data_IF_220146291190
#
_entry.id   IF_220146291190
#
_cell.length_a   1.000
_cell.length_b   1.000
_cell.length_c   1.000
_cell.angle_alpha   90.00
_cell.angle_beta   90.00
_cell.angle_gamma   90.00
#
_symmetry.space_group_name_H-M   'P 1'
#
loop_
_entity.id
_entity.type
_entity.pdbx_description
1 polymer ?
2 non-polymer ?
3 water ?
#
# COMPACT_ATOMS: atom_id res chain seq x y z
N UNK A 9 -33.71 6.88 0.55
CA UNK A 9 -33.45 5.78 -0.36
C UNK A 9 -31.96 5.78 -0.72
N UNK A 10 -31.24 4.74 -0.28
CA UNK A 10 -29.80 4.96 -0.27
C UNK A 10 -29.16 4.79 -1.62
N UNK A 11 -28.17 5.65 -1.92
CA UNK A 11 -27.34 5.47 -3.09
C UNK A 11 -26.64 4.14 -2.98
N UNK A 12 -26.45 3.48 -4.10
CA UNK A 12 -25.69 2.22 -4.12
C UNK A 12 -24.28 2.56 -4.61
N UNK A 13 -23.28 2.31 -3.76
CA UNK A 13 -21.90 2.48 -4.17
C UNK A 13 -21.32 1.08 -4.23
N UNK A 14 -20.82 0.67 -5.40
CA UNK A 14 -20.25 -0.65 -5.61
C UNK A 14 -18.70 -0.55 -5.65
N UNK A 15 -18.05 -1.22 -4.69
CA UNK A 15 -16.60 -1.25 -4.61
C UNK A 15 -16.11 -2.57 -5.23
N UNK A 16 -14.94 -2.51 -5.84
CA UNK A 16 -14.33 -3.65 -6.49
C UNK A 16 -12.86 -3.77 -6.07
N UNK A 17 -12.45 -4.97 -5.69
CA UNK A 17 -11.01 -5.25 -5.55
C UNK A 17 -10.72 -6.73 -5.70
N UNK A 18 -9.49 -7.08 -5.38
CA UNK A 18 -9.02 -8.44 -5.50
C UNK A 18 -8.57 -8.90 -4.10
N UNK A 19 -8.29 -10.18 -4.00
CA UNK A 19 -7.96 -10.76 -2.72
C UNK A 19 -6.46 -10.58 -2.50
N UNK A 20 -6.06 -9.34 -2.22
CA UNK A 20 -4.69 -9.01 -1.86
C UNK A 20 -4.71 -7.90 -0.82
N UNK A 21 -3.99 -8.11 0.27
CA UNK A 21 -4.10 -7.21 1.39
C UNK A 21 -3.80 -5.77 1.00
N UNK A 22 -2.77 -5.57 0.18
CA UNK A 22 -2.30 -4.23 -0.14
C UNK A 22 -3.27 -3.51 -1.05
N UNK A 23 -4.26 -4.25 -1.57
CA UNK A 23 -5.28 -3.68 -2.47
C UNK A 23 -6.67 -3.64 -1.82
N UNK A 24 -6.73 -4.02 -0.54
CA UNK A 24 -7.96 -4.00 0.23
C UNK A 24 -7.82 -3.21 1.52
N UNK A 25 -6.79 -3.51 2.31
CA UNK A 25 -6.58 -2.78 3.53
C UNK A 25 -6.56 -1.28 3.45
N UNK A 26 -5.88 -0.72 2.44
CA UNK A 26 -5.75 0.74 2.44
C UNK A 26 -7.07 1.51 2.37
N UNK A 27 -8.13 0.93 1.80
CA UNK A 27 -9.42 1.62 1.69
C UNK A 27 -10.53 1.08 2.61
N UNK A 28 -10.25 0.07 3.44
CA UNK A 28 -11.31 -0.47 4.30
C UNK A 28 -11.95 0.60 5.18
N UNK A 29 -11.15 1.54 5.65
CA UNK A 29 -11.66 2.59 6.51
C UNK A 29 -12.63 3.46 5.73
N UNK A 30 -12.24 3.79 4.51
CA UNK A 30 -13.13 4.59 3.65
C UNK A 30 -14.47 3.89 3.44
N UNK A 31 -14.44 2.60 3.13
CA UNK A 31 -15.67 1.86 2.90
C UNK A 31 -16.51 1.85 4.19
N UNK A 32 -15.84 1.63 5.30
CA UNK A 32 -16.46 1.64 6.62
C UNK A 32 -17.20 2.99 6.85
N UNK A 33 -16.52 4.08 6.52
CA UNK A 33 -17.12 5.41 6.72
C UNK A 33 -18.31 5.68 5.78
N UNK A 34 -18.21 5.24 4.53
CA UNK A 34 -19.32 5.37 3.60
C UNK A 34 -20.54 4.63 4.13
N UNK A 35 -20.34 3.45 4.69
CA UNK A 35 -21.46 2.73 5.31
C UNK A 35 -21.97 3.51 6.54
N UNK A 36 -21.03 4.03 7.31
CA UNK A 36 -21.39 4.77 8.53
C UNK A 36 -22.19 6.01 8.17
N UNK A 37 -22.09 6.44 6.91
CA UNK A 37 -22.80 7.62 6.45
C UNK A 37 -24.16 7.31 5.85
N UNK A 38 -24.51 6.02 5.76
CA UNK A 38 -25.83 5.59 5.32
C UNK A 38 -25.97 5.11 3.88
N UNK A 39 -24.88 5.18 3.12
CA UNK A 39 -24.87 4.66 1.76
C UNK A 39 -24.92 3.13 1.75
N UNK A 40 -25.59 2.57 0.77
CA UNK A 40 -25.63 1.12 0.57
C UNK A 40 -24.38 0.78 -0.23
N UNK A 41 -23.50 0.01 0.40
CA UNK A 41 -22.22 -0.28 -0.21
C UNK A 41 -22.07 -1.78 -0.41
N UNK A 42 -21.77 -2.15 -1.63
CA UNK A 42 -21.52 -3.54 -2.00
C UNK A 42 -20.05 -3.58 -2.36
N UNK A 43 -19.46 -4.76 -2.20
CA UNK A 43 -18.02 -4.87 -2.36
C UNK A 43 -17.71 -6.20 -3.04
N UNK A 44 -17.36 -6.11 -4.34
CA UNK A 44 -17.01 -7.25 -5.14
C UNK A 44 -15.61 -7.72 -4.69
N UNK A 45 -15.55 -8.96 -4.23
CA UNK A 45 -14.34 -9.49 -3.59
C UNK A 45 -14.35 -11.02 -3.68
N UNK A 46 -13.16 -11.66 -3.78
CA UNK A 46 -13.19 -13.12 -3.71
C UNK A 46 -13.52 -13.62 -2.31
N UNK A 47 -14.00 -14.87 -2.20
CA UNK A 47 -14.50 -15.39 -0.92
C UNK A 47 -13.52 -15.32 0.26
N UNK A 48 -12.23 -15.46 -0.02
CA UNK A 48 -11.25 -15.50 1.06
C UNK A 48 -11.25 -14.20 1.88
N UNK A 49 -11.71 -13.11 1.26
CA UNK A 49 -11.79 -11.80 1.93
C UNK A 49 -13.23 -11.35 2.26
N UNK A 50 -14.18 -12.27 2.17
CA UNK A 50 -15.58 -11.96 2.48
C UNK A 50 -15.75 -11.48 3.92
N UNK A 51 -15.18 -12.19 4.87
CA UNK A 51 -15.28 -11.82 6.29
C UNK A 51 -14.68 -10.43 6.52
N UNK A 52 -13.48 -10.27 5.98
CA UNK A 52 -12.75 -9.00 6.01
C UNK A 52 -13.58 -7.80 5.50
N UNK A 53 -14.23 -7.99 4.36
CA UNK A 53 -15.09 -6.98 3.77
C UNK A 53 -16.41 -6.77 4.52
N UNK A 54 -17.04 -7.87 4.94
CA UNK A 54 -18.31 -7.73 5.66
C UNK A 54 -18.15 -6.96 6.95
N UNK A 55 -16.97 -7.05 7.55
CA UNK A 55 -16.71 -6.36 8.82
C UNK A 55 -16.77 -4.83 8.71
N UNK A 56 -16.68 -4.30 7.48
CA UNK A 56 -16.84 -2.88 7.26
C UNK A 56 -18.32 -2.46 7.21
N UNK A 57 -19.20 -3.45 7.07
CA UNK A 57 -20.62 -3.19 6.91
C UNK A 57 -21.10 -3.30 5.48
N UNK A 58 -20.15 -3.32 4.54
CA UNK A 58 -20.49 -3.54 3.13
C UNK A 58 -20.95 -4.96 2.90
N UNK A 59 -21.78 -5.16 1.89
CA UNK A 59 -22.20 -6.49 1.53
C UNK A 59 -21.18 -7.05 0.58
N UNK A 60 -20.61 -8.21 0.90
CA UNK A 60 -19.67 -8.77 -0.08
C UNK A 60 -20.41 -9.36 -1.28
N UNK A 61 -19.94 -9.03 -2.48
CA UNK A 61 -20.40 -9.70 -3.69
C UNK A 61 -19.28 -10.61 -4.14
N UNK A 62 -19.52 -11.91 -4.09
CA UNK A 62 -18.42 -12.86 -4.29
C UNK A 62 -18.17 -13.18 -5.76
N UNK A 63 -16.92 -13.18 -6.17
CA UNK A 63 -16.56 -13.65 -7.50
C UNK A 63 -15.24 -14.41 -7.43
N UNK A 64 -14.98 -15.20 -8.47
CA UNK A 64 -13.78 -16.00 -8.52
C UNK A 64 -12.72 -15.21 -9.28
N UNK A 65 -11.63 -14.89 -8.59
CA UNK A 65 -10.43 -14.32 -9.18
C UNK A 65 -9.38 -15.40 -9.41
N UNK A 66 -8.74 -15.36 -10.57
CA UNK A 66 -7.67 -16.31 -10.88
C UNK A 66 -6.31 -15.75 -10.50
N UNK A 67 -6.29 -14.60 -9.84
CA UNK A 67 -5.03 -14.04 -9.35
C UNK A 67 -4.51 -14.80 -8.13
N UNK A 68 -3.24 -14.58 -7.76
CA UNK A 68 -2.72 -15.32 -6.60
C UNK A 68 -3.35 -14.82 -5.32
N UNK A 69 -3.88 -15.71 -4.52
CA UNK A 69 -4.48 -15.34 -3.25
C UNK A 69 -3.49 -14.66 -2.32
N UNK A 70 -4.03 -13.89 -1.35
CA UNK A 70 -3.36 -12.88 -0.52
C UNK A 70 -2.29 -13.55 0.31
N UNK A 71 -2.37 -14.87 0.20
CA UNK A 71 -1.54 -15.81 0.84
C UNK A 71 -0.62 -16.44 -0.21
N UNK A 72 0.28 -15.65 -0.79
CA UNK A 72 1.14 -16.12 -1.89
C UNK A 72 2.48 -15.36 -1.88
N UNK A 73 3.59 -16.06 -2.09
CA UNK A 73 4.89 -15.39 -2.20
C UNK A 73 5.22 -14.86 -3.61
N UNK A 74 6.21 -13.96 -3.71
CA UNK A 74 6.36 -13.12 -4.92
C UNK A 74 7.23 -13.83 -5.99
N UNK A 75 7.29 -15.14 -5.82
CA UNK A 75 7.68 -16.02 -6.89
C UNK A 75 6.39 -16.21 -7.70
N UNK A 76 5.25 -16.11 -7.02
CA UNK A 76 3.97 -16.52 -7.58
C UNK A 76 3.30 -15.48 -8.48
N UNK A 77 3.85 -14.27 -8.56
CA UNK A 77 3.32 -13.30 -9.51
C UNK A 77 4.08 -13.41 -10.87
N UNK A 78 5.42 -13.42 -10.85
CA UNK A 78 6.21 -13.74 -12.05
C UNK A 78 7.45 -12.86 -12.23
N UNK A 79 8.34 -13.15 -13.20
CA UNK A 79 9.65 -12.47 -13.21
C UNK A 79 9.92 -11.27 -14.15
N UNK A 80 9.27 -11.20 -15.29
CA UNK A 80 9.36 -9.97 -16.11
C UNK A 80 8.04 -9.23 -16.15
N UNK A 81 8.07 -8.02 -16.70
CA UNK A 81 6.95 -7.12 -16.55
C UNK A 81 5.69 -7.68 -17.25
N UNK A 82 5.86 -8.36 -18.37
CA UNK A 82 4.72 -9.04 -18.98
C UNK A 82 4.16 -10.16 -18.08
N UNK A 83 5.05 -10.85 -17.38
CA UNK A 83 4.61 -11.84 -16.40
C UNK A 83 3.85 -11.19 -15.25
N UNK A 84 4.15 -9.93 -14.94
CA UNK A 84 3.50 -9.23 -13.84
C UNK A 84 2.11 -8.74 -14.25
N UNK A 85 2.00 -8.37 -15.51
CA UNK A 85 0.89 -7.57 -15.96
C UNK A 85 -0.22 -8.43 -16.61
N UNK A 86 0.17 -9.49 -17.30
CA UNK A 86 -0.81 -10.32 -17.98
C UNK A 86 -1.87 -10.93 -17.06
N UNK A 87 -1.47 -11.36 -15.84
CA UNK A 87 -2.46 -11.98 -14.95
C UNK A 87 -3.70 -11.12 -14.69
N UNK A 88 -3.52 -9.81 -14.69
CA UNK A 88 -4.64 -8.91 -14.44
C UNK A 88 -5.60 -8.85 -15.62
N UNK A 89 -5.05 -9.01 -16.81
CA UNK A 89 -5.88 -9.10 -18.00
C UNK A 89 -6.65 -10.42 -17.99
N UNK A 90 -5.92 -11.52 -17.78
CA UNK A 90 -6.53 -12.84 -17.83
C UNK A 90 -7.65 -12.91 -16.81
N UNK A 91 -7.39 -12.39 -15.62
CA UNK A 91 -8.39 -12.42 -14.57
C UNK A 91 -9.61 -11.62 -14.98
N UNK A 92 -9.36 -10.42 -15.51
CA UNK A 92 -10.43 -9.48 -15.84
C UNK A 92 -11.39 -10.08 -16.88
N UNK A 93 -10.82 -10.81 -17.82
CA UNK A 93 -11.62 -11.36 -18.91
C UNK A 93 -12.62 -12.40 -18.39
N UNK A 94 -12.25 -13.18 -17.39
CA UNK A 94 -13.16 -14.19 -16.83
C UNK A 94 -13.97 -13.68 -15.63
N UNK A 95 -13.58 -12.53 -15.08
CA UNK A 95 -14.31 -11.95 -13.95
C UNK A 95 -15.41 -11.02 -14.41
N UNK A 96 -15.20 -10.35 -15.53
CA UNK A 96 -16.17 -9.38 -16.04
C UNK A 96 -17.58 -9.95 -16.08
N UNK A 97 -17.75 -11.11 -16.72
CA UNK A 97 -19.14 -11.57 -16.86
C UNK A 97 -19.77 -12.02 -15.52
N UNK A 98 -18.99 -12.66 -14.67
CA UNK A 98 -19.46 -12.96 -13.31
C UNK A 98 -20.00 -11.71 -12.64
N UNK A 99 -19.23 -10.64 -12.73
CA UNK A 99 -19.59 -9.42 -12.05
C UNK A 99 -20.72 -8.69 -12.75
N UNK A 100 -20.73 -8.70 -14.07
CA UNK A 100 -21.85 -8.12 -14.80
C UNK A 100 -23.16 -8.80 -14.38
N UNK A 101 -23.11 -10.11 -14.25
CA UNK A 101 -24.32 -10.87 -13.95
C UNK A 101 -24.76 -10.71 -12.48
N UNK A 102 -23.78 -10.58 -11.58
CA UNK A 102 -24.10 -10.38 -10.17
C UNK A 102 -24.72 -9.00 -9.94
N UNK A 103 -24.45 -8.05 -10.83
CA UNK A 103 -24.94 -6.69 -10.64
C UNK A 103 -26.10 -6.33 -11.61
N UNK A 104 -26.55 -7.31 -12.36
CA UNK A 104 -27.48 -7.10 -13.51
C UNK A 104 -28.67 -6.16 -13.28
N UNK A 105 -29.40 -6.39 -12.19
CA UNK A 105 -30.63 -5.63 -11.91
C UNK A 105 -30.45 -4.89 -10.59
N UNK A 106 -29.19 -4.62 -10.26
CA UNK A 106 -28.81 -3.88 -9.09
C UNK A 106 -27.63 -3.00 -9.50
N UNK A 107 -27.85 -2.21 -10.56
CA UNK A 107 -26.83 -1.32 -11.07
C UNK A 107 -26.55 -0.23 -10.06
N UNK A 108 -25.29 -0.07 -9.67
CA UNK A 108 -25.00 0.96 -8.68
C UNK A 108 -25.06 2.37 -9.26
N UNK A 109 -25.14 3.34 -8.37
CA UNK A 109 -25.06 4.73 -8.72
C UNK A 109 -23.63 5.23 -8.95
N UNK A 110 -22.68 4.50 -8.39
CA UNK A 110 -21.28 4.90 -8.45
C UNK A 110 -20.39 3.68 -8.26
N UNK A 111 -19.28 3.67 -9.00
CA UNK A 111 -18.34 2.54 -8.97
C UNK A 111 -17.04 3.01 -8.34
N UNK A 112 -16.61 2.30 -7.30
CA UNK A 112 -15.32 2.55 -6.65
C UNK A 112 -14.46 1.34 -6.92
N UNK A 113 -13.17 1.52 -7.09
CA UNK A 113 -12.34 0.35 -7.32
C UNK A 113 -10.87 0.56 -7.07
N UNK A 114 -10.25 -0.48 -6.55
CA UNK A 114 -8.78 -0.52 -6.50
C UNK A 114 -8.26 -0.58 -7.94
N UNK A 115 -7.05 -0.10 -8.14
CA UNK A 115 -6.47 0.01 -9.47
C UNK A 115 -6.33 -1.35 -10.20
N UNK A 116 -6.39 -2.46 -9.47
CA UNK A 116 -6.18 -3.75 -10.11
C UNK A 116 -7.41 -4.26 -10.83
N UNK A 117 -8.56 -3.67 -10.56
CA UNK A 117 -9.80 -4.23 -11.10
C UNK A 117 -10.21 -3.63 -12.45
N UNK A 118 -9.80 -4.28 -13.54
CA UNK A 118 -10.26 -3.89 -14.87
C UNK A 118 -11.78 -4.01 -15.03
N UNK A 119 -12.39 -5.04 -14.45
CA UNK A 119 -13.86 -5.18 -14.59
C UNK A 119 -14.59 -3.95 -14.11
N UNK A 120 -14.12 -3.34 -13.02
CA UNK A 120 -14.80 -2.19 -12.47
C UNK A 120 -14.85 -1.04 -13.48
N UNK A 121 -13.74 -0.80 -14.14
CA UNK A 121 -13.65 0.26 -15.16
C UNK A 121 -14.67 -0.04 -16.25
N UNK A 122 -14.62 -1.24 -16.78
CA UNK A 122 -15.50 -1.65 -17.89
C UNK A 122 -16.97 -1.52 -17.53
N UNK A 123 -17.34 -1.99 -16.34
CA UNK A 123 -18.73 -1.98 -15.90
C UNK A 123 -19.26 -0.56 -15.64
N UNK A 124 -18.42 0.30 -15.05
CA UNK A 124 -18.79 1.67 -14.81
C UNK A 124 -19.23 2.30 -16.14
N UNK A 125 -18.50 1.99 -17.18
CA UNK A 125 -18.78 2.53 -18.50
C UNK A 125 -20.04 1.93 -19.03
N UNK A 126 -20.09 0.61 -19.05
CA UNK A 126 -21.26 -0.12 -19.57
C UNK A 126 -22.51 0.41 -18.90
N UNK A 127 -22.40 0.73 -17.61
CA UNK A 127 -23.53 1.20 -16.84
C UNK A 127 -23.76 2.70 -16.95
N UNK A 128 -22.81 3.40 -17.55
CA UNK A 128 -22.87 4.83 -17.61
C UNK A 128 -22.94 5.49 -16.24
N UNK A 129 -22.07 5.08 -15.33
CA UNK A 129 -21.94 5.77 -14.06
C UNK A 129 -20.47 6.07 -13.79
N UNK A 130 -20.22 7.04 -12.91
CA UNK A 130 -18.83 7.43 -12.70
C UNK A 130 -18.09 6.33 -11.97
N UNK A 131 -16.80 6.19 -12.28
CA UNK A 131 -15.87 5.32 -11.57
C UNK A 131 -14.90 6.18 -10.78
N UNK A 132 -14.56 5.74 -9.55
CA UNK A 132 -13.50 6.43 -8.80
C UNK A 132 -12.44 5.41 -8.45
N UNK A 133 -11.22 5.67 -8.91
CA UNK A 133 -10.13 4.77 -8.73
C UNK A 133 -9.46 5.09 -7.38
N UNK A 134 -9.08 4.06 -6.64
CA UNK A 134 -8.46 4.26 -5.34
C UNK A 134 -7.08 3.63 -5.44
N UNK A 135 -6.03 4.46 -5.37
CA UNK A 135 -4.68 4.00 -5.57
C UNK A 135 -3.97 3.85 -4.23
N UNK A 136 -3.45 2.65 -3.92
CA UNK A 136 -2.68 2.51 -2.68
C UNK A 136 -1.19 2.63 -2.95
N UNK A 137 -0.84 2.99 -4.18
CA UNK A 137 0.54 3.36 -4.47
C UNK A 137 0.56 4.63 -5.35
N UNK A 138 1.76 5.01 -5.73
CA UNK A 138 1.97 6.23 -6.48
C UNK A 138 1.22 6.16 -7.80
N UNK A 139 0.88 7.34 -8.32
CA UNK A 139 0.13 7.46 -9.58
C UNK A 139 0.95 8.08 -10.67
N UNK A 140 0.43 8.02 -11.89
CA UNK A 140 1.09 8.69 -12.99
C UNK A 140 1.07 10.22 -12.80
N UNK A 141 2.17 10.87 -13.16
CA UNK A 141 2.19 12.32 -13.23
C UNK A 141 2.07 12.72 -14.71
N UNK A 142 1.72 13.96 -14.97
CA UNK A 142 1.75 14.45 -16.35
C UNK A 142 3.17 14.30 -16.87
N UNK A 143 3.37 13.41 -17.84
CA UNK A 143 4.69 13.19 -18.43
C UNK A 143 5.25 11.78 -18.27
N UNK A 144 4.61 10.96 -17.43
CA UNK A 144 5.10 9.62 -17.15
C UNK A 144 5.22 8.73 -18.40
N UNK A 145 4.26 8.84 -19.30
CA UNK A 145 4.19 7.96 -20.47
C UNK A 145 5.49 7.98 -21.26
N UNK A 146 5.81 9.16 -21.80
CA UNK A 146 7.07 9.33 -22.51
C UNK A 146 8.23 9.05 -21.56
N UNK A 147 8.21 9.65 -20.38
CA UNK A 147 9.33 9.56 -19.45
C UNK A 147 9.66 8.14 -19.03
N UNK A 148 8.64 7.36 -18.68
CA UNK A 148 8.86 6.13 -17.92
C UNK A 148 8.35 4.85 -18.58
N UNK A 149 7.08 4.84 -18.97
CA UNK A 149 6.52 3.69 -19.68
C UNK A 149 7.37 3.21 -20.84
N UNK A 150 7.76 4.13 -21.75
CA UNK A 150 8.38 3.72 -23.03
C UNK A 150 9.42 2.63 -22.88
N UNK A 151 10.63 2.99 -22.35
CA UNK A 151 11.78 2.09 -22.43
C UNK A 151 11.49 0.82 -21.65
N UNK A 152 10.84 1.03 -20.51
CA UNK A 152 10.35 -0.08 -19.70
C UNK A 152 9.49 -0.94 -20.59
N UNK A 153 8.49 -0.35 -21.24
CA UNK A 153 7.70 -1.08 -22.24
C UNK A 153 8.34 -1.21 -23.62
N UNK A 154 9.40 -0.45 -23.89
CA UNK A 154 9.96 -0.38 -25.23
C UNK A 154 10.29 -1.74 -25.78
N UNK A 155 10.84 -2.60 -24.93
CA UNK A 155 11.33 -3.88 -25.41
C UNK A 155 10.23 -4.93 -25.45
N UNK A 156 9.55 -5.19 -24.32
CA UNK A 156 8.52 -6.24 -24.38
C UNK A 156 7.50 -6.04 -25.52
N UNK A 157 7.36 -4.80 -25.96
CA UNK A 157 6.35 -4.40 -26.95
C UNK A 157 6.72 -4.76 -28.40
N UNK A 158 7.99 -5.07 -28.64
CA UNK A 158 8.43 -5.51 -29.95
C UNK A 158 8.77 -6.99 -29.92
N UNK A 159 8.29 -7.66 -28.89
CA UNK A 159 8.34 -9.11 -28.81
C UNK A 159 6.99 -9.63 -29.23
N UNK A 160 6.99 -10.88 -29.66
CA UNK A 160 5.78 -11.57 -30.08
C UNK A 160 4.76 -11.63 -28.95
N UNK A 161 5.24 -11.89 -27.74
CA UNK A 161 4.38 -11.98 -26.58
C UNK A 161 3.72 -10.64 -26.27
N UNK A 162 4.52 -9.60 -26.14
CA UNK A 162 3.99 -8.29 -25.81
C UNK A 162 3.04 -7.76 -26.86
N UNK A 163 3.29 -8.07 -28.12
CA UNK A 163 2.40 -7.60 -29.18
C UNK A 163 1.06 -8.31 -29.08
N UNK A 164 1.08 -9.58 -28.68
CA UNK A 164 -0.15 -10.34 -28.49
C UNK A 164 -0.88 -9.95 -27.18
N UNK A 165 -0.13 -9.63 -26.13
CA UNK A 165 -0.76 -9.13 -24.91
C UNK A 165 -1.54 -7.89 -25.28
N UNK A 166 -0.86 -6.95 -25.92
CA UNK A 166 -1.49 -5.69 -26.24
C UNK A 166 -2.57 -5.86 -27.28
N UNK A 167 -2.38 -6.78 -28.21
CA UNK A 167 -3.43 -7.12 -29.16
C UNK A 167 -4.69 -7.59 -28.43
N UNK A 168 -4.57 -8.62 -27.58
CA UNK A 168 -5.71 -9.18 -26.85
C UNK A 168 -6.39 -8.13 -26.01
N UNK A 169 -5.60 -7.26 -25.39
CA UNK A 169 -6.13 -6.20 -24.56
C UNK A 169 -6.99 -5.24 -25.41
N UNK A 170 -6.49 -4.84 -26.58
CA UNK A 170 -7.28 -4.01 -27.49
C UNK A 170 -8.62 -4.68 -27.76
N UNK A 171 -8.54 -5.92 -28.24
CA UNK A 171 -9.71 -6.64 -28.69
C UNK A 171 -10.73 -6.69 -27.57
N UNK A 172 -10.26 -6.99 -26.35
CA UNK A 172 -11.16 -7.14 -25.22
C UNK A 172 -11.87 -5.85 -24.89
N UNK A 173 -11.16 -4.73 -24.91
CA UNK A 173 -11.82 -3.46 -24.65
C UNK A 173 -12.84 -3.19 -25.78
N UNK A 174 -12.43 -3.49 -27.01
CA UNK A 174 -13.26 -3.24 -28.19
C UNK A 174 -14.60 -3.97 -28.06
N UNK A 175 -14.55 -5.20 -27.56
CA UNK A 175 -15.73 -5.97 -27.22
C UNK A 175 -16.70 -5.22 -26.33
N UNK A 176 -16.18 -4.24 -25.59
CA UNK A 176 -16.93 -3.55 -24.56
C UNK A 176 -17.02 -2.05 -24.85
N UNK A 177 -16.91 -1.69 -26.12
CA UNK A 177 -17.17 -0.33 -26.55
C UNK A 177 -16.11 0.69 -26.16
N UNK A 178 -14.97 0.19 -25.67
CA UNK A 178 -13.91 1.06 -25.21
C UNK A 178 -12.81 1.21 -26.23
N UNK A 179 -12.47 2.47 -26.52
CA UNK A 179 -11.57 2.84 -27.59
C UNK A 179 -10.31 3.46 -27.07
N UNK A 180 -10.29 3.76 -25.76
CA UNK A 180 -9.06 4.15 -25.10
C UNK A 180 -8.04 3.06 -25.33
N UNK A 181 -6.77 3.44 -25.42
CA UNK A 181 -5.70 2.48 -25.55
C UNK A 181 -5.65 1.75 -24.22
N UNK A 182 -5.18 0.50 -24.22
CA UNK A 182 -5.13 -0.18 -22.92
C UNK A 182 -4.24 0.49 -21.87
N UNK A 183 -3.12 1.08 -22.27
CA UNK A 183 -2.28 1.79 -21.31
C UNK A 183 -3.00 2.99 -20.71
N UNK A 184 -3.84 3.62 -21.51
CA UNK A 184 -4.69 4.71 -21.03
C UNK A 184 -5.71 4.14 -20.02
N UNK A 185 -6.40 3.11 -20.45
CA UNK A 185 -7.43 2.43 -19.68
C UNK A 185 -6.88 1.97 -18.32
N UNK A 186 -5.72 1.34 -18.35
CA UNK A 186 -5.12 0.77 -17.16
C UNK A 186 -4.55 1.83 -16.23
N UNK A 187 -3.79 2.78 -16.79
CA UNK A 187 -2.93 3.65 -15.96
C UNK A 187 -3.38 5.10 -15.77
N UNK A 188 -4.44 5.51 -16.47
CA UNK A 188 -4.88 6.91 -16.43
C UNK A 188 -6.39 7.04 -16.18
N UNK A 189 -6.81 6.81 -14.94
CA UNK A 189 -8.22 6.94 -14.57
C UNK A 189 -8.67 8.38 -14.71
N UNK A 190 -9.96 8.60 -14.97
CA UNK A 190 -10.51 9.96 -15.06
C UNK A 190 -10.52 10.66 -13.72
N UNK A 191 -10.65 9.86 -12.64
CA UNK A 191 -10.79 10.38 -11.29
C UNK A 191 -10.18 9.38 -10.29
N UNK A 192 -9.29 9.87 -9.44
CA UNK A 192 -8.59 8.99 -8.51
C UNK A 192 -8.32 9.64 -7.17
N UNK A 193 -8.48 8.86 -6.10
CA UNK A 193 -8.04 9.24 -4.77
C UNK A 193 -6.79 8.41 -4.49
N UNK A 194 -5.69 9.06 -4.15
CA UNK A 194 -4.42 8.38 -3.93
C UNK A 194 -4.25 8.23 -2.40
N UNK A 195 -4.13 6.99 -1.96
CA UNK A 195 -4.17 6.67 -0.55
C UNK A 195 -2.78 6.72 0.08
N UNK A 196 -1.78 7.27 -0.61
CA UNK A 196 -0.49 7.53 0.03
C UNK A 196 -0.24 9.01 0.14
N UNK A 197 0.59 9.42 1.11
CA UNK A 197 0.91 10.85 1.25
C UNK A 197 1.67 11.35 0.05
N UNK A 198 1.47 12.62 -0.28
CA UNK A 198 2.12 13.21 -1.43
C UNK A 198 3.63 13.13 -1.29
N UNK A 199 4.09 13.12 -0.04
CA UNK A 199 5.51 13.12 0.24
C UNK A 199 6.17 11.88 -0.36
N UNK A 200 5.38 10.83 -0.55
CA UNK A 200 5.88 9.57 -1.08
C UNK A 200 5.54 9.31 -2.56
N UNK A 201 5.16 10.37 -3.26
CA UNK A 201 4.78 10.31 -4.69
C UNK A 201 5.92 10.86 -5.53
N UNK A 202 6.53 10.01 -6.37
CA UNK A 202 7.58 10.51 -7.28
C UNK A 202 7.09 11.67 -8.13
N UNK A 203 8.03 12.54 -8.48
CA UNK A 203 7.77 13.73 -9.29
C UNK A 203 6.37 14.28 -9.09
N UNK A 204 6.02 14.40 -7.82
CA UNK A 204 4.70 14.80 -7.39
C UNK A 204 4.40 16.22 -7.82
N UNK A 205 5.42 16.94 -8.26
CA UNK A 205 5.23 18.30 -8.74
C UNK A 205 4.27 18.36 -9.94
N UNK A 206 4.11 17.22 -10.62
CA UNK A 206 3.46 17.14 -11.92
C UNK A 206 2.18 16.29 -11.99
N UNK A 207 1.71 15.81 -10.85
CA UNK A 207 0.46 15.09 -10.85
C UNK A 207 -0.71 16.06 -11.11
N UNK A 208 -1.60 15.65 -12.00
CA UNK A 208 -2.75 16.43 -12.38
C UNK A 208 -3.77 16.42 -11.26
N UNK A 209 -4.03 17.58 -10.66
CA UNK A 209 -4.83 17.60 -9.45
C UNK A 209 -6.34 17.75 -9.67
N UNK A 210 -6.78 17.88 -10.91
CA UNK A 210 -8.18 17.65 -11.22
C UNK A 210 -8.43 16.13 -11.09
N UNK A 211 -7.65 15.31 -11.81
CA UNK A 211 -7.83 13.85 -11.77
C UNK A 211 -7.58 13.27 -10.37
N UNK A 212 -6.42 13.57 -9.81
CA UNK A 212 -5.94 12.91 -8.58
C UNK A 212 -6.01 13.81 -7.35
N UNK A 213 -6.56 13.29 -6.26
CA UNK A 213 -6.46 13.95 -4.96
C UNK A 213 -5.74 13.05 -3.98
N UNK A 214 -4.74 13.62 -3.31
CA UNK A 214 -3.97 12.85 -2.31
C UNK A 214 -4.63 12.87 -0.94
N UNK A 215 -4.76 11.67 -0.37
CA UNK A 215 -5.46 11.44 0.89
C UNK A 215 -4.68 10.32 1.65
N UNK A 216 -3.53 10.67 2.24
CA UNK A 216 -2.48 9.70 2.57
C UNK A 216 -2.00 9.61 4.02
N UNK A 217 -2.21 10.69 4.74
CA UNK A 217 -2.64 10.62 6.14
C UNK A 217 -3.02 9.23 6.69
N UNK A 218 -2.60 8.99 7.93
CA UNK A 218 -3.21 7.91 8.63
C UNK A 218 -4.59 8.41 9.07
N UNK A 219 -5.63 7.85 8.45
CA UNK A 219 -6.83 7.58 9.20
C UNK A 219 -7.01 6.07 9.25
N UNK A 220 -6.48 5.46 10.30
CA UNK A 220 -6.91 4.12 10.64
C UNK A 220 -5.92 2.97 10.46
N UNK A 221 -6.49 1.77 10.56
CA UNK A 221 -5.85 0.47 10.85
C UNK A 221 -6.26 0.02 12.27
N UNK A 222 -5.35 -0.38 13.17
CA UNK A 222 -5.83 -0.41 14.55
C UNK A 222 -5.45 0.87 15.24
N UNK A 223 -6.42 1.76 15.32
CA UNK A 223 -6.25 2.98 16.07
C UNK A 223 -6.35 2.68 17.56
N UNK A 224 -5.74 1.57 18.02
CA UNK A 224 -6.19 0.88 19.24
C UNK A 224 -6.09 1.47 20.67
N UNK A 225 -5.31 2.54 20.89
CA UNK A 225 -5.04 3.12 22.20
C UNK A 225 -3.68 2.63 22.70
N UNK A 226 -3.69 1.41 23.23
CA UNK A 226 -2.50 0.78 23.80
C UNK A 226 -2.25 -0.61 23.23
N UNK A 227 -1.08 -0.75 22.63
CA UNK A 227 -0.60 -2.04 22.20
C UNK A 227 0.30 -2.54 23.28
N UNK A 228 1.56 -2.13 23.24
CA UNK A 228 2.57 -2.82 24.02
C UNK A 228 3.05 -1.99 25.22
N UNK A 229 3.17 -0.69 24.99
CA UNK A 229 3.49 0.28 26.04
C UNK A 229 4.90 0.10 26.65
N UNK A 230 5.71 1.09 26.33
CA UNK A 230 7.04 1.36 26.85
C UNK A 230 7.40 1.00 28.35
N UNK A 231 8.31 0.01 28.55
CA UNK A 231 8.82 -0.12 29.92
C UNK A 231 9.41 1.20 30.39
N UNK A 232 8.91 1.69 31.51
CA UNK A 232 9.24 3.03 31.99
C UNK A 232 10.74 3.21 32.32
N UNK A 233 11.61 2.47 31.65
CA UNK A 233 13.02 2.81 31.52
C UNK A 233 13.46 2.50 30.10
N UNK A 234 13.25 3.43 29.16
CA UNK A 234 13.40 3.13 27.71
C UNK A 234 13.72 4.34 26.82
N UNK A 235 14.42 5.34 27.37
CA UNK A 235 14.87 6.55 26.65
C UNK A 235 14.64 6.61 25.12
N UNK A 236 15.02 5.56 24.41
CA UNK A 236 14.79 5.47 22.97
C UNK A 236 14.33 4.06 22.64
N UNK A 237 13.12 3.98 22.08
CA UNK A 237 12.57 2.73 21.60
C UNK A 237 12.77 2.62 20.11
N UNK A 238 13.31 1.49 19.67
CA UNK A 238 13.41 1.17 18.26
C UNK A 238 12.56 -0.05 17.93
N UNK A 239 11.45 0.19 17.24
CA UNK A 239 10.66 -0.89 16.68
C UNK A 239 11.32 -1.29 15.38
N UNK A 240 11.54 -2.59 15.21
CA UNK A 240 11.89 -3.16 13.91
C UNK A 240 10.67 -3.95 13.43
N UNK A 241 9.85 -3.36 12.55
CA UNK A 241 8.50 -3.88 12.31
C UNK A 241 8.26 -4.38 10.91
N UNK A 242 9.12 -4.07 9.93
CA UNK A 242 9.15 -5.00 8.80
C UNK A 242 10.57 -5.14 8.33
N UNK A 243 11.39 -4.20 8.80
CA UNK A 243 12.83 -4.23 8.64
C UNK A 243 13.45 -5.48 8.04
N UNK A 244 13.50 -5.51 6.72
CA UNK A 244 13.95 -6.71 6.01
C UNK A 244 13.59 -6.70 4.52
N UNK A 245 12.27 -6.73 4.28
CA UNK A 245 11.66 -7.34 3.11
C UNK A 245 11.63 -8.87 3.31
N UNK A 246 10.80 -9.27 4.26
CA UNK A 246 10.36 -10.65 4.44
C UNK A 246 11.27 -11.76 3.92
N UNK A 247 12.60 -11.63 4.00
CA UNK A 247 13.41 -12.74 3.52
C UNK A 247 14.26 -13.32 4.66
N UNK A 248 14.79 -14.53 4.51
CA UNK A 248 15.55 -15.12 5.62
C UNK A 248 16.73 -14.24 6.00
N UNK A 249 16.94 -14.03 7.32
CA UNK A 249 18.02 -13.18 7.83
C UNK A 249 18.70 -13.72 9.09
N UNK A 250 18.98 -15.01 9.15
CA UNK A 250 19.79 -15.41 10.30
C UNK A 250 21.07 -14.56 10.57
N UNK A 251 21.24 -13.43 9.88
CA UNK A 251 22.16 -12.39 10.31
C UNK A 251 21.51 -11.00 10.58
N UNK A 252 20.45 -10.60 9.86
CA UNK A 252 19.90 -9.24 10.05
C UNK A 252 19.11 -9.02 11.36
N UNK A 253 18.27 -9.96 11.75
CA UNK A 253 17.60 -9.82 13.05
C UNK A 253 18.60 -10.00 14.19
N UNK A 254 19.70 -10.68 13.89
CA UNK A 254 20.75 -10.84 14.87
C UNK A 254 21.68 -9.63 14.88
N UNK A 255 21.94 -9.05 13.70
CA UNK A 255 22.69 -7.80 13.61
C UNK A 255 21.98 -6.71 14.42
N UNK A 256 20.65 -6.78 14.47
CA UNK A 256 19.82 -5.83 15.21
C UNK A 256 20.01 -6.01 16.71
N UNK A 257 20.22 -7.24 17.14
CA UNK A 257 20.44 -7.50 18.56
C UNK A 257 21.74 -6.87 18.97
N UNK A 258 22.74 -7.01 18.11
CA UNK A 258 24.07 -6.56 18.46
C UNK A 258 24.17 -5.05 18.39
N UNK A 259 23.34 -4.46 17.53
CA UNK A 259 23.28 -3.02 17.41
C UNK A 259 22.70 -2.34 18.66
N UNK A 260 21.59 -2.87 19.14
CA UNK A 260 20.81 -2.20 20.19
C UNK A 260 20.83 -2.87 21.57
N UNK A 261 21.23 -4.12 21.62
CA UNK A 261 21.25 -4.87 22.86
C UNK A 261 22.20 -4.21 23.83
N UNK A 262 21.76 -3.96 25.06
CA UNK A 262 22.60 -3.34 26.09
C UNK A 262 23.17 -1.97 25.68
N UNK A 263 22.58 -1.37 24.64
CA UNK A 263 22.90 0.00 24.31
C UNK A 263 22.19 0.86 25.35
N UNK A 264 22.96 1.60 26.19
CA UNK A 264 22.32 2.31 27.30
C UNK A 264 21.17 3.22 26.90
N UNK A 265 20.01 2.98 27.50
CA UNK A 265 18.86 3.83 27.29
C UNK A 265 17.95 3.35 26.18
N UNK A 266 18.43 2.43 25.35
CA UNK A 266 17.64 1.92 24.23
C UNK A 266 16.83 0.70 24.59
N UNK A 267 15.73 0.54 23.88
CA UNK A 267 14.94 -0.66 23.99
C UNK A 267 14.49 -1.09 22.61
N UNK A 268 14.65 -2.37 22.29
CA UNK A 268 14.47 -2.88 20.93
C UNK A 268 13.31 -3.86 20.78
N UNK A 269 12.32 -3.48 19.98
CA UNK A 269 11.21 -4.35 19.60
C UNK A 269 11.50 -4.93 18.23
N UNK A 270 11.66 -6.24 18.21
CA UNK A 270 11.82 -6.98 16.97
C UNK A 270 10.60 -7.81 16.59
N UNK A 271 10.46 -8.00 15.29
CA UNK A 271 9.38 -8.81 14.75
C UNK A 271 9.87 -9.57 13.54
N UNK A 272 9.70 -10.88 13.64
CA UNK A 272 10.63 -11.84 13.06
C UNK A 272 9.98 -12.44 11.86
N UNK A 273 10.62 -13.48 11.35
CA UNK A 273 9.87 -14.51 10.64
C UNK A 273 8.66 -14.68 11.56
N UNK A 274 7.50 -14.18 11.10
CA UNK A 274 6.32 -14.03 11.95
C UNK A 274 5.60 -15.35 12.05
N UNK A 275 6.42 -16.37 12.26
CA UNK A 275 5.90 -17.68 12.43
C UNK A 275 6.73 -18.25 13.58
N UNK A 276 7.20 -17.36 14.46
CA UNK A 276 8.19 -17.72 15.45
C UNK A 276 9.39 -18.31 14.64
N UNK A 277 9.71 -19.58 14.94
CA UNK A 277 10.69 -20.49 14.28
C UNK A 277 12.12 -20.60 14.87
N UNK A 278 12.66 -19.48 15.40
CA UNK A 278 13.98 -19.48 16.03
C UNK A 278 14.21 -19.84 17.50
N UNK A 279 15.48 -20.21 17.67
CA UNK A 279 16.33 -19.77 18.78
C UNK A 279 17.68 -19.40 18.16
N UNK A 280 17.62 -18.99 16.90
CA UNK A 280 18.53 -17.97 16.39
C UNK A 280 17.94 -16.69 16.97
N UNK A 281 18.74 -15.64 17.03
CA UNK A 281 18.68 -14.55 18.03
C UNK A 281 19.61 -14.88 19.21
N UNK A 282 19.51 -16.09 19.74
CA UNK A 282 20.37 -16.49 20.85
C UNK A 282 20.15 -15.69 22.13
N UNK A 283 21.26 -15.29 22.76
CA UNK A 283 21.27 -14.85 24.16
C UNK A 283 20.76 -13.41 24.38
N UNK A 284 19.48 -13.21 24.07
CA UNK A 284 18.82 -11.89 24.15
C UNK A 284 19.16 -11.04 25.35
N UNK A 285 19.70 -9.83 25.13
CA UNK A 285 19.85 -8.92 26.27
C UNK A 285 18.49 -8.52 26.86
N UNK A 286 18.51 -7.84 28.00
CA UNK A 286 17.29 -7.52 28.71
C UNK A 286 16.45 -6.42 28.09
N UNK A 287 17.03 -5.69 27.15
CA UNK A 287 16.35 -4.57 26.50
C UNK A 287 15.97 -4.91 25.07
N UNK A 288 15.55 -6.17 24.87
CA UNK A 288 15.26 -6.70 23.56
C UNK A 288 14.05 -7.64 23.65
N UNK A 289 12.88 -7.17 23.24
CA UNK A 289 11.70 -8.03 23.13
C UNK A 289 11.47 -8.42 21.68
N UNK A 290 11.28 -9.72 21.46
CA UNK A 290 11.06 -10.25 20.11
C UNK A 290 9.76 -11.03 20.06
N UNK A 291 9.00 -10.78 18.99
CA UNK A 291 7.64 -11.28 18.91
C UNK A 291 7.37 -11.65 17.45
N UNK A 292 6.36 -12.48 17.18
CA UNK A 292 6.07 -12.84 15.80
C UNK A 292 5.07 -11.84 15.18
N UNK A 293 4.27 -11.18 16.03
CA UNK A 293 3.19 -10.31 15.59
C UNK A 293 3.12 -9.09 16.48
N UNK A 294 3.19 -7.90 15.88
CA UNK A 294 3.09 -6.65 16.64
C UNK A 294 2.04 -5.67 16.10
N UNK A 295 1.52 -4.82 17.01
CA UNK A 295 0.67 -3.68 16.69
C UNK A 295 1.49 -2.47 16.25
N UNK A 296 1.90 -2.43 15.00
CA UNK A 296 2.89 -1.46 14.52
C UNK A 296 2.58 0.03 14.93
N UNK A 297 1.32 0.37 15.25
CA UNK A 297 0.96 1.78 15.52
C UNK A 297 1.11 2.27 16.96
N UNK A 298 0.52 1.56 17.93
CA UNK A 298 0.62 2.02 19.31
C UNK A 298 2.11 2.10 19.65
N UNK A 299 2.85 1.09 19.21
CA UNK A 299 4.31 1.09 19.34
C UNK A 299 4.89 2.37 18.67
N UNK A 300 4.74 2.47 17.35
CA UNK A 300 5.26 3.62 16.56
C UNK A 300 4.92 4.93 17.23
N UNK A 301 3.74 5.03 17.80
CA UNK A 301 3.34 6.21 18.57
C UNK A 301 4.23 6.55 19.79
N UNK A 302 4.93 5.55 20.31
CA UNK A 302 5.85 5.75 21.43
C UNK A 302 7.28 5.40 21.07
N UNK A 303 7.51 5.00 19.82
CA UNK A 303 8.85 4.64 19.34
C UNK A 303 9.59 5.84 18.74
N UNK A 304 10.91 5.81 18.82
CA UNK A 304 11.76 6.92 18.40
C UNK A 304 12.55 6.59 17.14
N UNK A 305 12.50 5.32 16.72
CA UNK A 305 13.18 4.86 15.53
C UNK A 305 12.51 3.61 15.01
N UNK A 306 12.50 3.49 13.68
CA UNK A 306 11.78 2.43 13.01
C UNK A 306 12.65 1.88 11.89
N UNK A 307 13.01 0.61 12.02
CA UNK A 307 13.76 -0.12 11.01
C UNK A 307 12.67 -0.91 10.23
N UNK A 308 12.57 -0.71 8.92
CA UNK A 308 11.40 -1.17 8.17
C UNK A 308 11.68 -1.69 6.80
N UNK A 309 10.88 -2.65 6.36
CA UNK A 309 10.76 -2.96 4.93
C UNK A 309 10.31 -1.78 4.10
N UNK A 310 9.44 -0.91 4.65
CA UNK A 310 9.15 0.38 3.99
C UNK A 310 8.15 0.25 2.83
N UNK A 311 7.09 -0.49 3.08
CA UNK A 311 5.95 -0.51 2.23
C UNK A 311 5.00 0.52 2.78
N UNK A 312 3.81 0.50 2.23
CA UNK A 312 2.89 1.60 2.36
C UNK A 312 2.47 1.87 3.78
N UNK A 313 1.95 0.84 4.45
CA UNK A 313 1.53 1.01 5.81
C UNK A 313 2.76 1.51 6.56
N UNK A 314 3.93 0.91 6.27
CA UNK A 314 5.20 1.15 6.98
C UNK A 314 5.92 2.48 6.72
N UNK A 315 6.17 2.83 5.47
CA UNK A 315 6.62 4.20 5.16
C UNK A 315 5.58 5.22 5.68
N UNK A 316 4.27 4.97 5.47
CA UNK A 316 3.22 5.91 5.92
C UNK A 316 3.11 6.12 7.42
N UNK A 317 3.20 5.05 8.22
CA UNK A 317 2.81 5.17 9.60
C UNK A 317 3.95 5.84 10.39
N UNK A 318 5.15 5.54 9.98
CA UNK A 318 6.32 6.19 10.59
C UNK A 318 6.27 7.67 10.28
N UNK A 319 5.96 8.03 9.03
CA UNK A 319 5.77 9.42 8.71
C UNK A 319 4.62 9.92 9.58
N UNK A 320 3.52 9.19 9.57
CA UNK A 320 2.34 9.55 10.35
C UNK A 320 2.65 9.65 11.85
N UNK A 321 3.67 8.93 12.30
CA UNK A 321 4.03 8.88 13.72
C UNK A 321 5.32 9.67 14.01
N UNK A 322 5.69 10.52 13.04
CA UNK A 322 6.89 11.33 13.09
C UNK A 322 8.09 10.55 13.64
N UNK A 323 8.26 9.34 13.11
CA UNK A 323 9.32 8.44 13.57
C UNK A 323 10.34 8.29 12.48
N UNK A 324 11.59 8.72 12.74
CA UNK A 324 12.59 8.54 11.69
C UNK A 324 12.84 7.06 11.50
N UNK A 325 13.36 6.70 10.33
CA UNK A 325 13.33 5.33 9.90
C UNK A 325 14.68 4.94 9.33
N UNK A 326 15.10 3.71 9.56
CA UNK A 326 16.26 3.20 8.86
C UNK A 326 15.68 2.33 7.77
N UNK A 327 15.89 2.75 6.52
CA UNK A 327 15.24 2.11 5.38
C UNK A 327 15.97 0.88 4.91
N UNK A 328 15.31 -0.26 5.10
CA UNK A 328 15.82 -1.56 4.74
C UNK A 328 14.82 -2.20 3.75
N UNK A 329 14.86 -1.75 2.48
CA UNK A 329 13.89 -2.14 1.47
C UNK A 329 14.03 -3.58 0.93
N UNK A 330 15.01 -3.82 0.07
CA UNK A 330 15.16 -5.09 -0.66
C UNK A 330 13.96 -5.29 -1.62
N UNK A 331 13.79 -4.32 -2.51
CA UNK A 331 12.83 -4.29 -3.63
C UNK A 331 13.01 -2.94 -4.31
N UNK A 332 13.11 -2.94 -5.62
CA UNK A 332 13.28 -1.72 -6.37
C UNK A 332 12.20 -0.68 -6.02
N UNK A 333 10.96 -1.09 -5.74
CA UNK A 333 9.97 -0.04 -5.44
C UNK A 333 10.35 0.66 -4.12
N UNK A 334 10.79 -0.10 -3.12
CA UNK A 334 11.06 0.48 -1.83
C UNK A 334 12.43 1.13 -1.86
N UNK A 335 13.13 0.95 -2.98
CA UNK A 335 14.39 1.65 -3.19
C UNK A 335 14.10 3.07 -3.59
N UNK A 336 12.92 3.27 -4.19
CA UNK A 336 12.39 4.58 -4.48
C UNK A 336 11.78 5.20 -3.21
N UNK A 337 11.05 4.45 -2.41
CA UNK A 337 10.66 4.97 -1.07
C UNK A 337 11.87 5.40 -0.29
N UNK A 338 12.88 4.54 -0.28
CA UNK A 338 14.02 4.76 0.59
C UNK A 338 14.67 6.06 0.22
N UNK A 339 15.03 6.25 -1.05
CA UNK A 339 15.64 7.52 -1.43
C UNK A 339 14.62 8.68 -1.40
N UNK A 340 13.33 8.36 -1.44
CA UNK A 340 12.30 9.40 -1.24
C UNK A 340 12.29 9.79 0.26
N UNK A 341 12.07 8.82 1.13
CA UNK A 341 12.26 9.03 2.59
C UNK A 341 13.60 9.67 2.89
N UNK A 342 14.67 9.05 2.41
CA UNK A 342 15.99 9.64 2.55
C UNK A 342 16.06 10.99 1.85
N UNK A 343 15.33 11.15 0.76
CA UNK A 343 15.33 12.40 0.04
C UNK A 343 14.74 13.50 0.89
N UNK A 344 13.80 13.13 1.75
CA UNK A 344 13.14 14.08 2.64
C UNK A 344 13.93 14.32 3.92
N UNK A 345 15.05 13.61 4.07
CA UNK A 345 15.91 13.89 5.18
C UNK A 345 15.42 13.30 6.49
N UNK A 346 14.63 12.23 6.40
CA UNK A 346 14.05 11.60 7.60
C UNK A 346 14.36 10.11 7.71
N UNK A 347 15.26 9.64 6.86
CA UNK A 347 15.69 8.26 6.90
C UNK A 347 17.05 8.13 6.23
N UNK A 348 17.76 7.05 6.58
CA UNK A 348 18.96 6.63 5.85
C UNK A 348 18.63 5.28 5.19
N UNK A 349 19.07 5.12 3.95
CA UNK A 349 18.80 3.93 3.14
C UNK A 349 19.80 2.82 3.44
N UNK A 350 19.33 1.59 3.61
CA UNK A 350 20.21 0.45 3.88
C UNK A 350 19.74 -0.83 3.22
N UNK A 351 20.67 -1.62 2.70
CA UNK A 351 20.39 -3.02 2.34
C UNK A 351 21.03 -3.93 3.38
N UNK A 352 20.59 -5.17 3.44
CA UNK A 352 21.09 -6.16 4.42
C UNK A 352 22.60 -6.43 4.48
N UNK A 353 23.25 -6.60 3.33
CA UNK A 353 24.71 -6.61 3.29
C UNK A 353 25.23 -5.40 4.03
N UNK A 354 24.42 -4.35 4.07
CA UNK A 354 24.86 -3.12 4.70
C UNK A 354 24.38 -3.02 6.15
N UNK A 355 23.16 -3.51 6.44
CA UNK A 355 22.55 -3.28 7.74
C UNK A 355 23.17 -4.17 8.82
N UNK A 356 24.42 -3.85 9.15
CA UNK A 356 25.18 -4.60 10.16
C UNK A 356 25.06 -3.91 11.51
N UNK A 357 25.38 -4.65 12.58
CA UNK A 357 25.19 -4.14 13.94
C UNK A 357 25.80 -2.77 14.14
N UNK A 358 27.03 -2.58 13.70
CA UNK A 358 27.68 -1.30 13.81
C UNK A 358 26.84 -0.23 13.12
N UNK A 359 26.74 -0.33 11.80
CA UNK A 359 26.14 0.74 11.02
C UNK A 359 24.68 0.99 11.41
N UNK A 360 24.01 -0.02 11.94
CA UNK A 360 22.69 0.20 12.48
C UNK A 360 22.78 1.15 13.66
N UNK A 361 23.71 0.85 14.55
CA UNK A 361 23.86 1.64 15.75
C UNK A 361 24.18 3.10 15.46
N UNK A 362 25.20 3.38 14.65
CA UNK A 362 25.63 4.77 14.51
C UNK A 362 24.61 5.55 13.69
N UNK A 363 23.95 4.90 12.75
CA UNK A 363 22.91 5.55 11.99
C UNK A 363 21.72 5.86 12.89
N UNK A 364 21.36 4.88 13.74
CA UNK A 364 20.31 5.08 14.74
C UNK A 364 20.62 6.28 15.64
N UNK A 365 21.83 6.33 16.17
CA UNK A 365 22.26 7.46 16.99
C UNK A 365 22.36 8.78 16.22
N UNK A 366 22.49 8.71 14.91
CA UNK A 366 22.49 9.93 14.11
C UNK A 366 21.06 10.43 14.09
N UNK A 367 20.19 9.61 13.53
CA UNK A 367 18.79 9.95 13.27
C UNK A 367 18.01 10.41 14.51
N UNK A 368 18.12 9.70 15.63
CA UNK A 368 17.36 10.12 16.79
C UNK A 368 17.91 11.44 17.38
N UNK A 369 19.18 11.76 17.10
CA UNK A 369 19.81 12.99 17.65
C UNK A 369 19.84 14.16 16.67
N UNK A 370 19.23 14.00 15.50
CA UNK A 370 19.24 15.03 14.47
C UNK A 370 17.99 15.90 14.63
N UNK A 371 18.13 17.09 15.26
CA UNK A 371 16.90 17.83 15.57
C UNK A 371 16.16 18.25 14.31
N UNK A 372 16.88 18.37 13.21
CA UNK A 372 16.25 18.71 11.94
C UNK A 372 15.46 17.54 11.35
N UNK A 373 15.90 16.32 11.63
CA UNK A 373 15.13 15.15 11.23
C UNK A 373 13.74 15.24 11.86
N UNK A 374 13.71 15.58 13.14
CA UNK A 374 12.49 15.69 13.91
C UNK A 374 11.63 16.82 13.34
N UNK A 375 12.26 17.95 13.00
CA UNK A 375 11.48 19.07 12.48
C UNK A 375 10.83 18.73 11.13
N UNK A 376 11.56 18.03 10.28
CA UNK A 376 11.05 17.60 9.00
C UNK A 376 9.88 16.64 9.16
N UNK A 377 10.02 15.70 10.08
CA UNK A 377 8.96 14.73 10.33
C UNK A 377 7.71 15.44 10.80
N UNK A 378 7.89 16.45 11.65
CA UNK A 378 6.78 17.25 12.12
C UNK A 378 6.06 17.89 10.94
N UNK A 379 6.88 18.42 10.05
CA UNK A 379 6.44 19.11 8.85
C UNK A 379 5.59 18.17 7.99
N UNK A 380 6.10 16.98 7.76
CA UNK A 380 5.45 16.03 6.87
C UNK A 380 4.15 15.50 7.51
N UNK A 381 4.19 15.27 8.81
CA UNK A 381 3.05 14.80 9.55
C UNK A 381 1.90 15.79 9.42
N UNK A 382 2.26 17.07 9.46
CA UNK A 382 1.27 18.14 9.31
C UNK A 382 0.69 18.19 7.90
N UNK A 383 1.50 17.88 6.90
CA UNK A 383 1.03 17.93 5.53
C UNK A 383 0.08 16.74 5.27
N UNK A 384 0.36 15.61 5.91
CA UNK A 384 -0.49 14.42 5.81
C UNK A 384 -1.80 14.63 6.57
N UNK A 385 -1.71 15.32 7.70
CA UNK A 385 -2.90 15.68 8.47
C UNK A 385 -3.83 16.44 7.55
N UNK A 386 -3.27 17.39 6.82
CA UNK A 386 -4.05 18.23 5.91
C UNK A 386 -4.70 17.42 4.80
N UNK A 387 -3.93 16.49 4.22
CA UNK A 387 -4.38 15.70 3.10
C UNK A 387 -5.70 15.06 3.44
N UNK A 388 -5.85 14.65 4.69
CA UNK A 388 -7.05 14.04 5.18
C UNK A 388 -7.04 12.53 5.07
N UNK A 389 -7.86 11.91 5.88
CA UNK A 389 -7.91 10.48 5.96
C UNK A 389 -9.21 9.96 5.41
N UNK A 390 -9.97 9.33 6.29
CA UNK A 390 -11.17 8.62 5.93
C UNK A 390 -12.32 9.56 5.55
N UNK A 391 -12.63 10.51 6.44
CA UNK A 391 -13.72 11.45 6.20
C UNK A 391 -13.50 12.22 4.90
N UNK A 392 -12.27 12.64 4.71
CA UNK A 392 -11.82 13.32 3.50
C UNK A 392 -12.18 12.52 2.27
N UNK A 393 -11.65 11.32 2.18
CA UNK A 393 -11.89 10.51 1.00
C UNK A 393 -13.38 10.26 0.83
N UNK A 394 -14.08 10.02 1.92
CA UNK A 394 -15.51 9.75 1.84
C UNK A 394 -16.24 10.98 1.26
N UNK A 395 -15.80 12.15 1.66
CA UNK A 395 -16.33 13.40 1.10
C UNK A 395 -16.16 13.43 -0.40
N UNK A 396 -14.94 13.13 -0.85
CA UNK A 396 -14.60 13.26 -2.26
C UNK A 396 -15.42 12.28 -3.10
N UNK A 397 -15.66 11.10 -2.52
CA UNK A 397 -16.44 10.05 -3.19
C UNK A 397 -17.89 10.46 -3.34
N UNK A 398 -18.46 11.03 -2.29
CA UNK A 398 -19.81 11.59 -2.36
C UNK A 398 -19.91 12.71 -3.40
N UNK A 399 -18.87 13.52 -3.47
CA UNK A 399 -18.85 14.66 -4.38
C UNK A 399 -18.89 14.25 -5.87
N UNK A 400 -18.77 12.95 -6.16
CA UNK A 400 -18.83 12.44 -7.53
C UNK A 400 -20.20 11.78 -7.84
N UNK A 401 -20.97 11.51 -6.80
CA UNK A 401 -21.99 10.45 -6.77
C UNK A 401 -23.26 10.69 -7.60
N UNK A 402 -23.14 10.62 -8.93
CA UNK A 402 -24.05 11.34 -9.83
C UNK A 402 -25.26 11.88 -9.07
N UNK A 403 -24.96 12.80 -8.14
CA UNK A 403 -25.96 13.42 -7.28
C UNK A 403 -25.64 14.89 -6.99
X LIG B 1 8.57 9.89 17.51
#
# INVERSE_FOLDING_TARGET
GSHXTTQTTPAHIAMFSIAAHGHVNPSLEVIRELVARGHRVTYAIPPVFADKVAATGARPVLYHSTLPGPDADPEAWGSTLLDNVEPFLNDAIQALPQLADAYADDIPDLVLHDITSYPARVLARRWGVPAVSLSPNLVAWKGYEEEVAEPMWREPRQTERGRAYYARFEAWLKENGITEHPDTFASHPPRSLVLIPKALQPHADRVDEDVYTFVGACQGDRAEEGGWQRPAGAEKVVLVSLGSAFTKQPAFYRECVRAFGNLPGWHLVLQIGRKVTPAELGELPDNVEVHDWVPQLAILRQADLFVTHAGAGGSQEGLATATPMIAVPQAVDQFGNADMLQGLGVARKLATEEATADLLRETALALVDDPEVARRLRRIQAEMAQEGGTRRAADLIEAELPARHERQEPVGDRPNGG
NA NA
#
